data_IF_223308712520
#
_entry.id   IF_223308712520
#
_cell.length_a   1.000
_cell.length_b   1.000
_cell.length_c   1.000
_cell.angle_alpha   90.00
_cell.angle_beta   90.00
_cell.angle_gamma   90.00
#
_symmetry.space_group_name_H-M   'P 1'
#
loop_
_entity.id
_entity.type
_entity.pdbx_description
1 polymer ?
#
# COMPACT_ATOMS: atom_id res chain seq x y z
N UNK A 1 7.72 -18.29 11.69
CA UNK A 1 7.75 -17.03 11.03
C UNK A 1 6.44 -16.08 11.11
N UNK A 2 7.16 -14.61 11.59
CA UNK A 2 6.25 -13.56 12.29
C UNK A 2 6.73 -12.46 11.49
N UNK A 3 5.30 -11.92 11.36
CA UNK A 3 4.82 -10.79 9.88
C UNK A 3 4.12 -10.17 10.67
N UNK A 4 3.75 -8.62 10.14
CA UNK A 4 2.62 -8.07 10.40
C UNK A 4 1.38 -8.22 9.28
N UNK A 5 0.44 -8.47 9.88
CA UNK A 5 -1.29 -8.23 8.94
C UNK A 5 -1.99 -7.44 9.07
N UNK A 6 -2.13 -6.44 8.15
CA UNK A 6 -3.44 -5.41 8.07
C UNK A 6 -4.55 -6.21 7.40
N UNK A 7 -5.16 -5.67 8.09
CA UNK A 7 -6.78 -6.16 7.38
C UNK A 7 -7.74 -4.63 7.14
N UNK A 8 -8.04 -4.73 5.77
CA UNK A 8 -8.77 -3.29 5.48
C UNK A 8 -10.38 -4.29 4.97
N UNK A 9 -11.50 -3.64 5.40
CA UNK A 9 -12.67 -4.17 5.04
C UNK A 9 -13.04 -3.06 3.34
N UNK A 10 -13.77 -4.35 2.95
CA UNK A 10 -14.48 -3.95 1.24
C UNK A 10 -14.33 -2.33 0.89
N UNK A 11 -15.47 -2.50 2.28
CA UNK A 11 -15.82 -1.01 1.77
C UNK A 11 -15.02 0.38 2.24
N UNK A 12 -13.59 0.25 2.60
CA UNK A 12 -12.25 1.02 2.90
C UNK A 12 -11.60 0.85 1.31
N UNK A 13 -11.26 -0.62 1.22
CA UNK A 13 -10.32 -0.65 0.47
C UNK A 13 -10.60 -1.97 -0.49
N UNK A 14 -11.25 -2.22 -1.59
CA UNK A 14 -11.33 -3.06 -2.47
C UNK A 14 -10.61 -3.61 -3.16
N UNK A 15 -10.87 -5.23 -3.89
CA UNK A 15 -9.76 -5.56 -4.19
C UNK A 15 -9.36 -5.42 -5.96
N UNK A 16 -10.30 -4.70 -6.36
CA UNK A 16 -9.77 -3.92 -7.37
C UNK A 16 -9.19 -2.69 -7.43
N UNK A 17 -8.79 -1.61 -6.17
CA UNK A 17 -8.09 -0.74 -5.32
C UNK A 17 -6.71 -1.64 -5.66
N UNK A 18 -6.63 -2.91 -5.34
CA UNK A 18 -5.42 -3.60 -5.03
C UNK A 18 -4.66 -3.96 -6.04
N UNK A 19 -5.86 -4.41 -7.25
CA UNK A 19 -5.29 -4.72 -8.80
C UNK A 19 -4.83 -3.45 -9.65
N UNK A 20 -5.49 -2.68 -9.09
CA UNK A 20 -4.86 -1.40 -10.05
C UNK A 20 -3.78 -0.22 -9.98
N UNK A 21 -3.58 -0.52 -8.18
CA UNK A 21 -2.51 0.29 -7.98
C UNK A 21 -1.25 0.00 -7.71
N UNK A 22 -1.26 -1.51 -7.48
CA UNK A 22 0.44 -1.89 -6.59
C UNK A 22 1.40 -1.62 -8.61
N UNK A 23 1.85 -0.46 -8.27
CA UNK A 23 2.82 -0.36 -9.78
C UNK A 23 4.14 0.04 -8.88
N UNK A 24 5.54 0.29 -9.09
CA UNK A 24 6.70 0.46 -9.13
C UNK A 24 6.35 1.76 -9.22
N UNK A 25 6.23 3.21 -8.09
CA UNK A 25 6.44 4.65 -8.10
C UNK A 25 6.55 5.06 -6.85
N UNK A 26 6.85 6.78 -6.75
CA UNK A 26 7.31 7.14 -5.64
C UNK A 26 6.03 7.73 -5.02
N UNK A 27 5.92 7.32 -3.62
CA UNK A 27 4.62 7.29 -3.19
C UNK A 27 4.82 8.81 -2.92
N UNK A 28 5.76 9.35 -2.15
CA UNK A 28 5.65 10.73 -1.59
C UNK A 28 5.67 11.62 -2.73
N UNK A 29 6.40 11.45 -4.08
CA UNK A 29 6.14 12.04 -5.15
C UNK A 29 4.31 12.60 -5.89
N UNK A 30 4.16 11.05 -6.38
CA UNK A 30 3.11 10.65 -7.20
C UNK A 30 1.59 10.78 -6.26
N UNK A 31 1.63 10.54 -4.65
CA UNK A 31 0.47 10.58 -4.10
C UNK A 31 0.23 11.44 -2.96
N UNK A 32 1.90 11.67 -2.12
CA UNK A 32 1.47 13.04 -1.00
C UNK A 32 1.83 14.23 -1.62
N UNK A 33 2.78 14.91 -2.44
CA UNK A 33 2.87 15.77 -3.30
C UNK A 33 2.23 16.48 -4.59
N UNK A 34 1.13 15.40 -4.51
CA UNK A 34 0.46 15.38 -6.02
C UNK A 34 -0.22 16.66 -6.33
N UNK A 35 0.04 17.94 -7.27
CA UNK A 35 -0.08 19.40 -7.54
C UNK A 35 -1.28 19.40 -7.60
N UNK A 36 -1.89 18.34 -8.72
CA UNK A 36 -3.41 18.76 -9.22
C UNK A 36 -4.16 17.07 -8.64
N UNK A 37 -5.41 17.63 -8.14
CA UNK A 37 -6.16 16.89 -7.48
C UNK A 37 -7.47 16.71 -8.37
N UNK A 38 -7.92 15.62 -9.26
CA UNK A 38 -8.79 15.73 -10.67
C UNK A 38 -9.96 16.39 -10.14
N UNK A 39 -10.59 16.87 -11.02
CA UNK A 39 -11.78 18.07 -10.71
C UNK A 39 -13.35 17.05 -10.73
N UNK A 40 -13.20 16.01 -11.92
CA UNK A 40 -14.11 14.81 -12.19
C UNK A 40 -13.70 13.49 -11.21
N UNK A 41 -14.71 12.96 -11.05
CA UNK A 41 -14.48 11.43 -10.37
C UNK A 41 -13.16 10.74 -11.38
N UNK A 42 -11.95 10.26 -10.61
CA UNK A 42 -10.93 9.53 -11.39
C UNK A 42 -10.67 8.49 -10.33
N UNK A 43 -11.85 7.01 -10.95
CA UNK A 43 -11.03 5.59 -10.46
C UNK A 43 -9.82 5.31 -9.92
N UNK A 44 -9.20 6.20 -10.79
CA UNK A 44 -7.58 5.12 -10.75
C UNK A 44 -6.94 6.28 -9.20
N UNK A 45 -6.84 7.67 -9.58
CA UNK A 45 -6.48 8.81 -8.08
C UNK A 45 -7.15 7.91 -7.21
N UNK A 46 -8.30 7.34 -7.09
CA UNK A 46 -8.93 7.14 -5.55
C UNK A 46 -8.15 5.60 -5.33
N UNK A 47 -8.15 4.49 -6.45
CA UNK A 47 -7.32 3.56 -5.62
C UNK A 47 -5.99 3.62 -5.72
N UNK A 48 -5.36 4.48 -5.91
CA UNK A 48 -3.97 4.98 -5.91
C UNK A 48 -3.78 5.50 -4.37
N UNK A 49 -4.61 6.69 -4.20
CA UNK A 49 -4.32 7.32 -2.53
C UNK A 49 -4.48 6.12 -1.43
N UNK A 50 -6.02 5.49 -1.91
CA UNK A 50 -6.47 4.50 -0.70
C UNK A 50 -5.65 2.87 -0.67
N UNK A 51 -4.70 2.44 -1.71
CA UNK A 51 -4.15 1.88 -1.56
C UNK A 51 -2.30 2.32 -1.52
N UNK A 52 -2.34 2.92 -1.15
CA UNK A 52 -0.96 4.15 -1.01
C UNK A 52 -1.11 4.14 0.37
N UNK A 53 -2.11 4.94 1.21
CA UNK A 53 -2.31 4.82 2.20
C UNK A 53 -1.98 3.58 3.31
N UNK A 54 -3.11 2.50 2.70
CA UNK A 54 -2.79 1.52 3.61
C UNK A 54 -1.35 0.99 4.23
N UNK A 55 -0.78 0.74 2.46
CA UNK A 55 0.60 0.00 2.40
C UNK A 55 1.31 1.35 3.47
N UNK A 56 1.70 2.37 3.06
CA UNK A 56 2.24 3.19 4.46
C UNK A 56 2.08 2.42 5.74
N UNK A 57 0.85 2.69 5.99
CA UNK A 57 0.43 1.97 8.07
C UNK A 57 0.97 0.73 7.99
N UNK A 58 0.76 0.37 6.84
CA UNK A 58 0.70 -1.17 7.07
C UNK A 58 2.89 -1.21 7.06
N UNK A 59 3.50 -0.85 6.73
CA UNK A 59 4.97 -0.40 6.10
C UNK A 59 5.42 -0.01 7.49
N UNK A 60 4.71 1.29 8.16
CA UNK A 60 4.78 1.76 9.65
C UNK A 60 4.98 0.57 10.86
N UNK A 61 3.64 -0.43 10.67
CA UNK A 61 3.96 -1.15 11.90
C UNK A 61 5.28 -2.52 11.40
N UNK A 62 5.28 -2.63 10.34
CA UNK A 62 6.61 -3.29 9.98
C UNK A 62 7.85 -2.71 10.36
N UNK A 63 8.03 -1.60 10.09
CA UNK A 63 9.26 -0.53 10.96
C UNK A 63 9.05 -0.83 12.29
N UNK A 64 8.09 -0.39 13.04
CA UNK A 64 8.33 -0.43 14.20
C UNK A 64 8.38 -1.41 14.95
N UNK A 65 8.21 -2.15 14.67
CA UNK A 65 7.98 -3.87 15.00
C UNK A 65 9.56 -4.83 14.86
N UNK A 66 10.61 -3.96 13.93
CA UNK A 66 10.98 -4.36 13.06
C UNK A 66 11.29 -6.03 12.41
N UNK A 67 10.03 -5.84 11.75
CA UNK A 67 9.38 -7.07 10.96
C UNK A 67 10.18 -6.91 9.74
N UNK A 68 10.59 -8.16 8.84
CA UNK A 68 10.74 -7.62 7.45
C UNK A 68 9.52 -8.20 6.78
N UNK A 69 8.87 -9.24 7.09
CA UNK A 69 7.41 -9.40 6.03
C UNK A 69 6.09 -9.11 6.31
N UNK A 70 5.59 -8.31 5.43
CA UNK A 70 4.18 -7.84 6.21
C UNK A 70 3.02 -8.68 5.23
N UNK A 71 1.66 -8.49 5.20
CA UNK A 71 0.73 -8.44 4.33
C UNK A 71 -0.67 -7.61 4.25
N UNK A 72 -1.20 -7.14 3.67
CA UNK A 72 -2.38 -6.10 3.25
C UNK A 72 -3.12 -7.24 2.57
N UNK A 73 -4.53 -7.14 3.40
CA UNK A 73 -5.64 -8.13 2.49
C UNK A 73 -7.03 -7.19 2.86
N UNK A 74 -7.53 -7.56 1.98
CA UNK A 74 -9.02 -6.96 1.91
C UNK A 74 -10.06 -8.30 2.36
N UNK A 75 -9.76 -9.50 2.67
CA UNK A 75 -10.58 -10.71 2.65
C UNK A 75 -10.38 -11.54 0.85
N UNK A 76 -10.55 -10.69 -0.08
CA UNK A 76 -10.51 -11.36 -1.34
C UNK A 76 -9.08 -10.76 -2.14
N UNK A 77 -8.43 -10.21 -1.81
CA UNK A 77 -6.79 -10.20 -2.39
C UNK A 77 -5.82 -9.69 -1.03
N UNK A 78 -4.55 -10.41 -1.48
CA UNK A 78 -3.61 -9.82 -0.34
C UNK A 78 -2.47 -9.48 -1.15
N UNK A 79 -1.95 -8.58 -0.77
CA UNK A 79 -0.30 -8.25 -1.25
C UNK A 79 0.45 -8.47 -0.31
N UNK A 80 1.72 -9.55 -0.50
CA UNK A 80 2.95 -9.29 0.34
C UNK A 80 3.85 -8.55 0.24
N UNK A 81 4.29 -8.11 1.28
CA UNK A 81 5.23 -7.19 1.68
C UNK A 81 5.93 -7.35 1.88
N UNK A 82 7.63 -7.21 2.03
CA UNK A 82 8.86 -7.03 2.43
C UNK A 82 9.45 -6.19 1.99
N UNK A 83 10.43 -5.57 3.50
CA UNK A 83 11.48 -4.62 3.41
C UNK A 83 12.73 -5.29 3.22
N UNK A 84 13.31 -4.66 2.58
CA UNK A 84 14.80 -4.74 2.35
C UNK A 84 15.96 -3.74 3.60
N UNK A 85 16.11 -4.37 4.22
CA UNK A 85 16.54 -3.80 6.09
C UNK A 85 17.95 -3.00 5.23
N UNK A 86 18.81 -3.14 4.10
CA UNK A 86 19.87 -2.83 3.49
C UNK A 86 19.21 -1.42 2.69
N UNK A 87 17.94 -0.99 2.02
CA UNK A 87 17.55 -0.23 1.19
C UNK A 87 15.85 -0.30 2.00
N UNK A 88 15.95 0.09 3.60
CA UNK A 88 14.74 0.42 4.10
C UNK A 88 13.62 1.62 3.80
N UNK A 89 14.03 2.16 2.92
CA UNK A 89 13.23 3.14 2.04
C UNK A 89 12.61 2.83 0.49
N UNK A 90 12.69 1.65 0.38
CA UNK A 90 12.30 0.92 -0.45
C UNK A 90 10.96 -0.21 0.05
N UNK A 91 10.17 -0.17 -0.62
CA UNK A 91 9.10 -1.12 0.06
C UNK A 91 9.02 -2.18 -1.32
N UNK A 92 9.17 -3.66 -0.86
CA UNK A 92 8.97 -4.75 -1.88
C UNK A 92 7.93 -5.04 -2.08
N UNK A 93 6.83 -5.11 -2.97
CA UNK A 93 5.45 -5.80 -2.85
C UNK A 93 5.12 -7.12 -3.98
N UNK A 94 4.48 -8.00 -3.79
CA UNK A 94 4.14 -9.02 -4.73
C UNK A 94 2.19 -9.17 -4.23
N UNK A 95 1.51 -9.20 -5.40
CA UNK A 95 -0.08 -9.45 -5.35
C UNK A 95 -0.22 -11.26 -5.36
#
# INVERSE_FOLDING_TARGET
MVYVSEYKPPDKLTAPHLRLSPRAMDTHKEVVDRKTIPTSVDPEYHAEKLTASAITQTYHYMTESGLQYGLLTTGEAIVFLKIDWDEPETLCFEL
#
